data_IF_233603394688
#
_entry.id   IF_233603394688
#
_cell.length_a   1.000
_cell.length_b   1.000
_cell.length_c   1.000
_cell.angle_alpha   90.00
_cell.angle_beta   90.00
_cell.angle_gamma   90.00
#
_symmetry.space_group_name_H-M   'P 1'
#
loop_
_entity.id
_entity.type
_entity.pdbx_description
1 polymer ?
#
# COMPACT_ATOMS: atom_id res chain seq x y z
N UNK A 1 -22.89 -20.95 10.75
CA UNK A 1 -22.40 -19.33 10.92
C UNK A 1 -20.82 -19.50 10.52
N UNK A 2 -20.21 -19.16 9.48
CA UNK A 2 -18.69 -19.41 9.33
C UNK A 2 -17.88 -18.28 10.29
N UNK A 3 -16.92 -18.93 11.11
CA UNK A 3 -16.26 -18.08 12.22
C UNK A 3 -15.38 -16.81 11.30
N UNK A 4 -15.67 -15.37 11.38
CA UNK A 4 -14.67 -14.75 10.85
C UNK A 4 -13.19 -14.58 11.37
N UNK A 5 -12.79 -13.64 10.32
CA UNK A 5 -11.15 -13.55 10.46
C UNK A 5 -11.21 -12.67 12.26
N UNK A 6 -11.88 -11.82 12.43
CA UNK A 6 -11.87 -10.73 13.25
C UNK A 6 -12.60 -11.96 14.98
N UNK A 7 -13.34 -12.48 14.69
CA UNK A 7 -13.87 -13.31 15.77
C UNK A 7 -12.81 -14.16 16.60
N UNK A 8 -11.77 -14.92 14.91
CA UNK A 8 -10.75 -15.89 15.36
C UNK A 8 -9.92 -14.82 16.39
N UNK A 9 -9.35 -13.90 15.83
CA UNK A 9 -8.17 -13.04 16.71
C UNK A 9 -8.80 -12.74 18.11
N UNK A 10 -9.77 -11.53 17.81
CA UNK A 10 -11.24 -11.98 19.26
C UNK A 10 -10.69 -13.17 20.11
N UNK A 11 -10.39 -14.19 19.61
CA UNK A 11 -10.64 -15.55 20.47
C UNK A 11 -8.93 -15.61 20.58
N UNK A 12 -8.49 -15.40 20.16
CA UNK A 12 -6.83 -15.89 20.03
C UNK A 12 -6.33 -14.44 21.64
N UNK A 13 -7.00 -13.33 21.50
CA UNK A 13 -6.59 -12.00 22.16
C UNK A 13 -6.77 -12.90 23.72
N UNK A 14 -8.29 -13.13 23.95
CA UNK A 14 -8.75 -13.61 24.87
C UNK A 14 -8.59 -14.68 25.78
N UNK A 15 -7.63 -15.43 24.93
CA UNK A 15 -7.02 -16.75 25.44
C UNK A 15 -5.39 -16.25 25.74
N UNK A 16 -4.89 -15.42 25.11
CA UNK A 16 -3.34 -15.13 25.66
C UNK A 16 -2.97 -13.95 26.12
N UNK A 17 -4.66 -13.18 26.65
CA UNK A 17 -4.15 -11.85 27.08
C UNK A 17 -3.35 -10.51 26.28
N UNK A 18 -2.66 -11.05 25.31
CA UNK A 18 -2.23 -9.95 23.90
C UNK A 18 -2.02 -10.72 22.88
N UNK A 19 -1.83 -9.96 21.30
CA UNK A 19 -1.68 -10.36 20.23
C UNK A 19 -0.45 -10.14 19.75
N UNK A 20 0.00 -11.13 18.99
CA UNK A 20 1.48 -10.99 18.45
C UNK A 20 1.56 -11.32 17.11
N UNK A 21 2.50 -11.30 16.22
CA UNK A 21 2.23 -11.60 15.02
C UNK A 21 2.65 -13.11 15.00
N UNK A 22 3.39 -13.30 15.93
CA UNK A 22 3.65 -15.08 16.23
C UNK A 22 2.41 -15.85 16.71
N UNK A 23 1.86 -15.35 17.73
CA UNK A 23 0.32 -16.29 18.15
C UNK A 23 -0.47 -15.97 17.12
N UNK A 24 -0.68 -15.48 15.99
CA UNK A 24 -1.44 -15.15 15.04
C UNK A 24 -0.67 -16.30 13.75
N UNK A 25 0.05 -16.21 13.27
CA UNK A 25 1.04 -17.39 12.53
C UNK A 25 1.06 -18.84 13.34
N UNK A 26 0.62 -18.97 14.44
CA UNK A 26 0.79 -20.00 15.06
C UNK A 26 -0.46 -20.59 15.14
N UNK A 27 -1.42 -19.97 15.16
CA UNK A 27 -2.85 -20.29 14.92
C UNK A 27 -3.15 -20.22 13.29
N UNK A 28 -3.05 -20.01 12.38
CA UNK A 28 -2.98 -20.04 11.08
C UNK A 28 -2.10 -21.12 10.68
N UNK A 29 -1.18 -21.64 11.19
CA UNK A 29 -0.61 -22.77 10.75
C UNK A 29 -1.60 -24.26 10.70
N UNK A 30 -2.79 -24.12 11.49
CA UNK A 30 -3.71 -24.70 11.39
C UNK A 30 -4.78 -24.89 10.17
N UNK A 31 -4.70 -25.34 9.24
CA UNK A 31 -5.66 -25.81 7.98
C UNK A 31 -7.16 -25.45 7.89
N UNK A 32 -7.61 -25.71 9.60
CA UNK A 32 -9.30 -25.50 9.73
C UNK A 32 -9.20 -24.19 10.62
N UNK A 33 -8.02 -23.34 10.99
CA UNK A 33 -7.89 -21.93 11.21
C UNK A 33 -8.68 -21.19 9.58
N UNK A 34 -9.92 -20.10 9.75
CA UNK A 34 -10.16 -18.82 9.37
C UNK A 34 -8.95 -18.14 9.15
N UNK A 35 -7.61 -17.97 9.68
CA UNK A 35 -6.64 -17.34 9.43
C UNK A 35 -5.60 -18.34 8.25
N UNK A 36 -5.80 -19.60 8.42
CA UNK A 36 -5.09 -20.66 7.24
C UNK A 36 -4.59 -19.40 6.16
N UNK A 37 -5.98 -19.58 5.07
CA UNK A 37 -6.04 -19.07 3.83
C UNK A 37 -5.73 -17.32 3.33
N UNK A 38 -5.08 -16.50 5.20
CA UNK A 38 -4.29 -15.14 5.23
C UNK A 38 -3.57 -15.22 4.52
N UNK A 39 -2.18 -16.42 4.88
CA UNK A 39 -0.69 -16.68 4.71
C UNK A 39 -0.49 -17.68 3.27
N UNK A 40 0.82 -17.25 2.82
CA UNK A 40 1.42 -18.46 1.78
C UNK A 40 2.23 -18.81 2.87
N UNK A 41 1.86 -20.61 2.64
CA UNK A 41 2.56 -21.33 3.50
C UNK A 41 3.94 -21.90 2.55
N UNK A 42 3.89 -21.53 1.00
CA UNK A 42 5.22 -22.12 0.33
C UNK A 42 6.03 -21.50 0.86
N UNK A 43 7.00 -22.00 1.22
CA UNK A 43 8.00 -20.60 1.80
C UNK A 43 8.91 -19.92 0.70
N UNK A 44 9.41 -20.99 -0.60
CA UNK A 44 9.74 -20.16 -1.70
C UNK A 44 8.50 -19.14 -2.25
N UNK A 45 7.63 -19.19 -2.17
CA UNK A 45 6.45 -18.11 -3.27
C UNK A 45 6.39 -17.10 -1.85
N UNK A 46 6.60 -17.32 -0.82
CA UNK A 46 6.18 -16.32 -0.20
C UNK A 46 7.45 -15.19 0.43
N UNK A 47 8.45 -16.25 0.48
CA UNK A 47 9.86 -15.45 0.23
C UNK A 47 10.16 -14.70 -0.80
N UNK A 48 9.79 -14.91 -2.18
CA UNK A 48 9.56 -14.25 -3.57
C UNK A 48 8.67 -13.28 -3.46
N UNK A 49 7.99 -13.25 -2.82
CA UNK A 49 6.60 -12.09 -2.86
C UNK A 49 6.96 -10.57 -1.87
N UNK A 50 7.41 -11.24 -0.79
CA UNK A 50 8.19 -10.36 0.15
C UNK A 50 9.84 -9.65 -0.48
N UNK A 51 10.57 -10.31 -1.13
CA UNK A 51 11.55 -10.12 -1.90
C UNK A 51 11.27 -8.86 -3.19
N UNK A 52 9.85 -9.57 -3.71
CA UNK A 52 8.77 -8.74 -5.02
C UNK A 52 8.36 -7.15 -4.44
N UNK A 53 8.04 -7.03 -3.06
CA UNK A 53 7.80 -5.99 -2.26
C UNK A 53 8.95 -5.17 -1.85
N UNK A 54 10.39 -5.75 -1.09
CA UNK A 54 11.31 -5.22 -0.83
C UNK A 54 11.68 -4.43 -2.79
N UNK A 55 11.74 -5.04 -3.95
CA UNK A 55 12.19 -4.44 -5.10
C UNK A 55 11.21 -3.20 -5.23
N UNK A 56 10.01 -3.48 -5.09
CA UNK A 56 9.17 -2.56 -5.58
C UNK A 56 9.21 -0.86 -4.14
N UNK A 57 9.61 -1.30 -3.41
CA UNK A 57 10.17 -0.20 -2.30
C UNK A 57 11.35 0.80 -2.96
N UNK A 58 12.26 -0.47 -3.22
CA UNK A 58 13.82 0.14 -3.38
C UNK A 58 13.32 0.81 -4.93
N UNK A 59 13.03 0.35 -6.03
CA UNK A 59 12.87 1.17 -7.32
C UNK A 59 12.28 2.37 -7.17
N UNK A 60 10.62 2.45 -6.02
CA UNK A 60 10.00 3.56 -5.94
C UNK A 60 11.28 4.46 -5.13
N UNK A 61 12.36 4.06 -4.29
CA UNK A 61 12.91 5.41 -3.51
C UNK A 61 14.07 5.74 -4.71
N UNK A 62 14.32 5.08 -5.51
CA UNK A 62 14.82 6.39 -7.02
C UNK A 62 14.28 7.24 -7.53
N UNK A 63 14.65 8.84 -7.43
CA UNK A 63 14.03 9.79 -7.37
C UNK A 63 14.96 10.47 -8.73
N UNK A 64 14.20 11.00 -10.44
CA UNK A 64 15.32 11.53 -10.83
C UNK A 64 14.98 12.86 -10.65
N UNK A 65 15.95 13.68 -10.45
CA UNK A 65 15.85 15.48 -10.56
C UNK A 65 15.34 15.92 -11.82
N UNK A 66 14.35 16.10 -11.97
CA UNK A 66 13.87 17.16 -13.09
C UNK A 66 14.20 18.99 -13.03
N UNK A 67 14.90 18.91 -14.07
CA UNK A 67 15.03 20.65 -13.83
C UNK A 67 14.18 21.41 -14.51
N UNK A 68 13.40 21.96 -14.51
CA UNK A 68 12.44 22.97 -14.70
C UNK A 68 12.30 24.17 -14.61
N UNK A 69 12.88 25.13 -15.76
CA UNK A 69 13.26 26.65 -15.28
C UNK A 69 12.35 27.18 -14.07
N UNK A 70 12.75 27.10 -12.59
CA UNK A 70 12.44 28.02 -11.23
C UNK A 70 11.96 26.77 -10.30
N UNK A 71 11.84 26.06 -10.64
CA UNK A 71 11.78 24.60 -9.34
C UNK A 71 12.11 23.52 -9.54
N UNK A 72 13.02 23.12 -8.83
CA UNK A 72 13.41 21.47 -8.58
C UNK A 72 12.54 20.89 -8.01
N UNK A 73 11.56 19.37 -8.94
CA UNK A 73 11.23 18.82 -7.75
C UNK A 73 11.37 17.22 -8.21
N UNK A 74 11.50 16.37 -7.47
CA UNK A 74 12.40 15.15 -7.60
C UNK A 74 11.09 14.06 -7.52
N UNK A 75 10.95 13.43 -8.13
CA UNK A 75 9.79 12.47 -8.65
C UNK A 75 10.13 11.25 -8.50
N UNK A 76 9.27 10.35 -8.07
CA UNK A 76 9.90 8.84 -8.52
C UNK A 76 10.15 8.69 -9.93
N UNK A 77 11.51 7.57 -10.17
CA UNK A 77 12.03 7.32 -11.52
C UNK A 77 10.64 6.39 -12.40
N UNK A 78 10.46 5.04 -11.65
CA UNK A 78 9.57 4.19 -12.05
C UNK A 78 8.21 4.62 -11.50
N UNK A 79 7.56 4.03 -12.68
CA UNK A 79 5.93 4.08 -12.30
C UNK A 79 5.57 2.69 -12.84
N UNK A 80 4.27 1.97 -12.66
CA UNK A 80 4.29 0.90 -13.24
C UNK A 80 3.24 0.91 -14.50
N UNK A 81 3.76 0.57 -15.44
CA UNK A 81 3.49 0.47 -16.89
C UNK A 81 1.97 -0.05 -16.79
N UNK A 82 0.74 0.70 -17.24
CA UNK A 82 -0.46 -0.26 -17.71
C UNK A 82 -0.55 -1.37 -18.94
N UNK A 83 0.30 -0.97 -19.72
CA UNK A 83 0.00 -1.59 -21.00
C UNK A 83 1.00 -3.12 -21.46
N UNK A 84 1.15 -3.62 -20.29
CA UNK A 84 1.42 -4.89 -20.86
C UNK A 84 0.68 -5.98 -19.95
N UNK A 85 0.18 -6.97 -20.77
CA UNK A 85 -0.18 -8.04 -20.49
C UNK A 85 0.01 -8.70 -19.03
N UNK A 86 -0.79 -9.33 -18.09
CA UNK A 86 -1.03 -9.84 -16.87
C UNK A 86 0.48 -10.73 -16.70
N UNK A 87 0.84 -11.44 -17.62
CA UNK A 87 1.83 -12.05 -17.20
C UNK A 87 3.41 -12.27 -16.94
N UNK A 88 3.69 -10.45 -17.48
CA UNK A 88 4.96 -9.81 -17.79
C UNK A 88 5.28 -8.57 -16.68
N UNK A 89 5.50 -8.57 -15.23
CA UNK A 89 5.49 -7.42 -14.47
C UNK A 89 6.90 -6.48 -14.95
N UNK A 90 6.70 -5.85 -15.74
CA UNK A 90 7.75 -5.18 -16.48
C UNK A 90 7.61 -3.74 -16.34
N UNK A 91 9.14 -3.34 -15.46
CA UNK A 91 9.16 -1.37 -15.79
C UNK A 91 9.79 -1.00 -16.42
N UNK A 92 9.52 0.09 -17.15
CA UNK A 92 9.75 0.18 -18.60
C UNK A 92 10.43 1.86 -17.91
N UNK A 93 11.61 1.98 -18.65
CA UNK A 93 12.57 3.21 -18.40
C UNK A 93 11.29 4.10 -19.43
N UNK A 94 10.63 4.99 -18.84
CA UNK A 94 9.59 5.96 -19.24
C UNK A 94 10.53 7.29 -19.88
N UNK A 95 11.47 7.15 -20.45
CA UNK A 95 12.11 8.40 -20.94
C UNK A 95 11.54 8.99 -22.41
N UNK A 96 11.08 7.91 -22.71
CA UNK A 96 10.30 7.97 -24.08
C UNK A 96 8.56 7.42 -24.25
N UNK A 97 8.32 8.95 -24.75
CA UNK A 97 6.81 9.07 -25.40
C UNK A 97 5.35 8.57 -24.39
N UNK A 98 5.37 9.59 -22.93
CA UNK A 98 4.52 10.40 -23.00
C UNK A 98 4.64 11.73 -22.52
N UNK A 99 3.94 12.69 -22.58
CA UNK A 99 4.41 13.74 -22.28
C UNK A 99 4.66 13.69 -20.57
N UNK A 100 6.32 14.82 -20.61
CA UNK A 100 5.77 14.86 -19.07
C UNK A 100 5.20 14.83 -18.16
N UNK A 101 4.00 15.79 -18.52
CA UNK A 101 2.79 15.63 -17.50
C UNK A 101 1.88 14.74 -17.55
N UNK A 102 1.93 13.50 -18.20
CA UNK A 102 0.61 12.75 -18.17
C UNK A 102 1.59 11.30 -17.53
N UNK A 103 2.95 11.67 -17.36
CA UNK A 103 3.53 10.36 -16.49
C UNK A 103 3.20 11.32 -14.86
N UNK A 104 3.76 12.22 -15.22
CA UNK A 104 3.94 13.08 -13.40
C UNK A 104 2.25 13.34 -13.32
N UNK A 105 1.02 12.90 -13.72
CA UNK A 105 -0.34 12.87 -13.73
C UNK A 105 -0.74 11.59 -12.75
N UNK A 106 -0.20 10.11 -13.85
CA UNK A 106 0.09 9.22 -13.43
C UNK A 106 0.50 8.77 -12.23
N UNK A 107 1.68 9.00 -11.79
CA UNK A 107 2.52 9.31 -10.56
C UNK A 107 1.99 9.88 -9.60
N UNK A 108 1.10 10.69 -9.92
CA UNK A 108 0.47 11.74 -8.51
C UNK A 108 -0.75 11.33 -8.25
N UNK A 109 -1.26 10.72 -9.07
CA UNK A 109 -2.45 9.62 -9.03
C UNK A 109 -2.02 8.25 -8.18
N UNK A 110 -1.25 7.91 -8.31
CA UNK A 110 -0.46 6.68 -7.10
C UNK A 110 -0.39 7.44 -6.16
N UNK A 111 0.28 7.91 -5.67
CA UNK A 111 0.78 8.73 -4.51
C UNK A 111 -0.87 9.57 -3.46
N UNK A 112 -1.28 9.36 -4.53
CA UNK A 112 -2.89 9.95 -3.42
C UNK A 112 -3.67 8.56 -3.28
N UNK A 113 -3.83 7.83 -4.01
CA UNK A 113 -3.94 6.57 -3.72
C UNK A 113 -3.63 5.68 -2.30
N UNK A 114 -1.98 5.84 -2.25
CA UNK A 114 -1.40 5.73 -1.17
C UNK A 114 -1.60 6.45 -0.21
N UNK A 115 -2.03 7.52 -0.12
CA UNK A 115 -1.86 8.37 0.83
C UNK A 115 -3.33 8.57 1.87
N UNK A 116 -4.34 8.29 0.69
CA UNK A 116 -5.78 8.11 1.00
C UNK A 116 -5.73 6.52 1.91
N UNK A 117 -4.83 5.54 1.84
CA UNK A 117 -4.88 4.25 2.90
C UNK A 117 -4.46 4.77 3.59
N UNK A 118 -3.13 5.66 3.61
CA UNK A 118 -2.56 6.03 5.20
C UNK A 118 -3.48 6.83 6.07
N UNK A 119 -4.35 7.60 5.22
CA UNK A 119 -5.43 8.61 5.97
C UNK A 119 -6.18 7.69 6.69
N UNK A 120 -7.20 6.81 6.09
CA UNK A 120 -7.64 5.78 6.43
C UNK A 120 -7.11 5.20 7.63
N UNK A 121 -6.06 4.89 7.44
CA UNK A 121 -5.45 4.11 9.15
C UNK A 121 -5.07 4.74 9.84
N UNK A 122 -5.02 6.19 9.87
CA UNK A 122 -4.65 7.13 10.53
C UNK A 122 -5.93 7.59 11.28
N UNK A 123 -6.92 7.91 10.43
CA UNK A 123 -8.53 8.08 10.85
C UNK A 123 -8.93 6.64 12.08
N UNK A 124 -9.16 5.18 11.79
CA UNK A 124 -9.05 4.82 12.56
C UNK A 124 -8.04 4.46 14.25
N UNK A 125 -7.02 4.82 13.97
CA UNK A 125 -6.19 5.93 15.22
C UNK A 125 -7.12 7.00 16.01
N UNK A 126 -7.57 7.67 15.05
CA UNK A 126 -8.04 9.26 15.74
C UNK A 126 -9.32 9.16 16.03
N UNK A 127 -10.19 7.84 15.67
CA UNK A 127 -11.37 7.69 16.97
C UNK A 127 -11.28 7.35 18.15
N UNK A 128 -9.73 6.83 18.26
CA UNK A 128 -9.84 6.20 19.67
C UNK A 128 -9.67 7.12 20.33
N UNK A 129 -8.64 8.78 20.19
CA UNK A 129 -8.22 9.96 20.18
C UNK A 129 -9.26 11.07 20.08
N UNK A 130 -10.09 10.55 19.46
CA UNK A 130 -11.19 11.69 19.47
C UNK A 130 -10.43 13.08 18.70
N UNK A 131 -9.87 12.48 17.72
CA UNK A 131 -8.93 13.25 16.68
C UNK A 131 -9.58 13.31 15.50
N UNK A 132 -10.83 12.71 14.99
CA UNK A 132 -11.48 12.07 14.04
C UNK A 132 -11.84 13.69 13.11
N UNK A 133 -12.36 15.06 13.63
CA UNK A 133 -12.02 16.11 12.54
C UNK A 133 -10.80 16.57 12.10
N UNK A 134 -10.15 16.92 12.59
CA UNK A 134 -8.38 16.41 12.22
C UNK A 134 -7.80 16.29 10.85
N UNK A 135 -8.09 14.53 11.20
CA UNK A 135 -8.15 14.07 10.16
C UNK A 135 -8.85 13.68 8.90
N UNK A 136 -10.39 14.43 9.03
CA UNK A 136 -11.21 14.83 7.88
C UNK A 136 -10.96 15.19 7.37
N UNK A 137 -10.31 16.67 7.63
CA UNK A 137 -9.85 17.89 6.86
C UNK A 137 -8.80 17.54 5.89
N UNK A 138 -7.75 16.75 6.46
CA UNK A 138 -6.56 16.05 5.32
C UNK A 138 -7.02 15.62 4.54
N UNK A 139 -7.65 13.90 4.85
CA UNK A 139 -8.61 13.49 3.38
C UNK A 139 -9.85 14.37 2.72
N UNK A 140 -10.57 15.51 3.06
CA UNK A 140 -10.83 16.59 2.15
C UNK A 140 -9.72 17.08 1.13
N UNK A 141 -8.39 17.79 2.18
CA UNK A 141 -7.56 17.96 1.10
C UNK A 141 -6.96 17.25 -0.16
N UNK A 142 -6.45 16.31 0.34
CA UNK A 142 -6.23 15.06 -0.59
C UNK A 142 -7.52 14.42 -1.54
N UNK A 143 -8.32 14.31 -1.48
CA UNK A 143 -9.89 14.62 -2.32
C UNK A 143 -9.91 15.62 -3.62
N UNK A 144 -9.66 16.57 -3.05
CA UNK A 144 -9.87 18.15 -3.59
C UNK A 144 -8.60 18.07 -4.92
N UNK A 145 -7.00 17.63 -4.19
CA UNK A 145 -6.24 17.98 -5.49
C UNK A 145 -6.28 16.66 -6.34
N UNK A 146 -6.97 15.25 -5.97
CA UNK A 146 -7.25 14.52 -6.84
C UNK A 146 -8.24 15.01 -8.12
N UNK A 147 -9.50 15.82 -7.43
CA UNK A 147 -10.19 16.38 -8.61
C UNK A 147 -9.80 17.05 -9.38
N UNK A 148 -8.49 18.00 -8.95
CA UNK A 148 -7.73 19.03 -9.70
C UNK A 148 -6.80 18.33 -11.26
N UNK A 149 -6.92 17.22 -11.08
CA UNK A 149 -5.64 16.21 -11.68
C UNK A 149 -6.33 15.16 -12.23
N UNK A 150 -7.15 14.56 -11.91
CA UNK A 150 -8.42 13.96 -13.12
C UNK A 150 -9.28 14.33 -13.91
#
# INVERSE_FOLDING_TARGET
MKESIEDRINALYKKHGNITPDIIIEDAKNPKSVLHDCFEWDLKKAAMEAWRETARRLIRSVTINITMESHSVAVPRYVRSPEVASNVQSYSDTAILKSDREMAIEAMIYEIDRLETIVDRVRRIAIALNLTDEVSIISKNIASIRKKIA
#
